data_IF_527500665828
#
_entry.id   IF_527500665828
#
_cell.length_a   1.000
_cell.length_b   1.000
_cell.length_c   1.000
_cell.angle_alpha   90.00
_cell.angle_beta   90.00
_cell.angle_gamma   90.00
#
_symmetry.space_group_name_H-M   'P 1'
#
loop_
_entity.id
_entity.type
_entity.pdbx_description
1 polymer ?
#
# COMPACT_ATOMS: atom_id res chain seq x y z
N UNK A 1 -2.41 -22.29 11.03
CA UNK A 1 -1.73 -23.24 10.08
C UNK A 1 -0.78 -23.71 10.64
N UNK A 2 -0.52 -25.19 10.98
CA UNK A 2 0.95 -25.48 11.41
C UNK A 2 1.82 -26.11 10.43
N UNK A 3 2.89 -26.09 10.58
CA UNK A 3 3.83 -26.54 8.98
C UNK A 3 5.07 -26.76 9.80
N UNK A 4 5.67 -27.88 9.19
CA UNK A 4 6.64 -28.53 9.81
C UNK A 4 7.91 -29.05 8.66
N UNK A 5 9.12 -28.83 8.95
CA UNK A 5 9.97 -29.38 7.68
C UNK A 5 10.44 -30.44 8.10
N UNK A 6 9.85 -31.20 7.26
CA UNK A 6 10.56 -32.91 7.31
C UNK A 6 11.74 -32.71 6.77
N UNK A 7 12.87 -32.75 7.90
CA UNK A 7 14.47 -32.98 7.50
C UNK A 7 14.76 -34.60 7.25
N UNK A 8 13.90 -35.16 6.78
CA UNK A 8 14.36 -36.39 6.35
C UNK A 8 14.28 -35.88 4.85
N UNK A 9 13.67 -35.69 3.85
CA UNK A 9 12.69 -35.65 2.85
C UNK A 9 13.12 -34.30 2.46
N UNK A 10 13.71 -33.37 3.54
CA UNK A 10 13.85 -31.70 3.19
C UNK A 10 12.51 -31.00 2.39
N UNK A 11 11.65 -31.67 2.98
CA UNK A 11 9.83 -31.32 2.39
C UNK A 11 9.51 -30.45 3.36
N UNK A 12 8.77 -29.82 2.91
CA UNK A 12 7.55 -29.13 3.86
C UNK A 12 5.96 -29.93 4.14
N UNK A 13 6.10 -30.07 5.18
CA UNK A 13 4.32 -30.69 5.33
C UNK A 13 3.93 -29.93 6.26
N UNK A 14 2.55 -29.59 5.59
CA UNK A 14 1.41 -28.89 6.36
C UNK A 14 0.61 -30.12 7.84
N UNK A 15 1.07 -29.54 8.81
CA UNK A 15 0.32 -30.56 9.80
C UNK A 15 -0.71 -30.49 9.96
N UNK A 16 -1.18 -29.57 10.08
CA UNK A 16 -2.53 -28.80 10.68
C UNK A 16 -3.06 -27.69 9.95
N UNK A 17 -4.51 -27.59 9.43
CA UNK A 17 -5.05 -26.27 8.16
C UNK A 17 -6.40 -26.37 9.17
N UNK A 18 -6.54 -25.36 10.09
CA UNK A 18 -7.44 -24.59 10.79
C UNK A 18 -8.47 -23.75 9.72
N UNK A 19 -9.52 -24.14 9.19
CA UNK A 19 -10.32 -23.23 8.19
C UNK A 19 -11.59 -22.27 8.99
N UNK A 20 -11.58 -22.29 10.39
CA UNK A 20 -12.91 -21.77 10.82
C UNK A 20 -12.28 -20.29 11.30
N UNK A 21 -12.96 -19.46 11.02
CA UNK A 21 -12.53 -17.74 11.72
C UNK A 21 -13.77 -17.25 12.37
N UNK A 22 -13.71 -16.67 13.25
CA UNK A 22 -14.42 -16.03 14.09
C UNK A 22 -15.15 -14.97 13.88
N UNK A 23 -14.87 -14.39 12.17
CA UNK A 23 -15.34 -13.51 11.44
C UNK A 23 -15.37 -13.42 10.01
N UNK A 24 -16.39 -12.96 9.39
CA UNK A 24 -16.19 -12.75 7.90
C UNK A 24 -14.88 -12.85 7.26
N UNK A 25 -14.17 -14.02 6.72
CA UNK A 25 -13.13 -13.51 5.88
C UNK A 25 -13.56 -12.59 4.72
N UNK A 26 -12.77 -11.92 4.38
CA UNK A 26 -13.00 -10.94 3.15
C UNK A 26 -11.66 -10.29 2.18
N UNK A 27 -11.35 -11.02 1.11
CA UNK A 27 -10.33 -10.97 0.33
C UNK A 27 -10.00 -9.46 -0.12
N UNK A 28 -11.18 -8.52 -0.07
CA UNK A 28 -10.99 -7.17 -0.12
C UNK A 28 -10.51 -6.35 0.87
N UNK A 29 -10.26 -6.90 2.13
CA UNK A 29 -9.86 -6.28 3.12
C UNK A 29 -8.14 -6.14 3.06
N UNK A 30 -7.60 -7.24 2.03
CA UNK A 30 -6.41 -7.14 1.45
C UNK A 30 -5.04 -5.83 1.58
N UNK A 31 -6.13 -4.89 0.80
CA UNK A 31 -5.51 -3.42 0.63
C UNK A 31 -5.51 -2.79 2.23
N UNK A 32 -5.52 -3.05 3.26
CA UNK A 32 -4.90 -2.50 4.04
C UNK A 32 -3.96 -3.35 4.90
N UNK A 33 -3.23 -4.13 4.67
CA UNK A 33 -2.26 -4.78 4.42
C UNK A 33 -0.98 -4.54 3.62
N UNK A 34 -0.20 -3.59 4.13
CA UNK A 34 1.36 -3.43 3.23
C UNK A 34 1.76 -4.20 2.22
N UNK A 35 1.90 -5.89 2.45
CA UNK A 35 2.74 -6.71 1.57
C UNK A 35 1.70 -7.19 0.46
N UNK A 36 -0.03 -6.74 0.47
CA UNK A 36 -0.38 -7.12 -1.07
C UNK A 36 -0.73 -5.63 -1.22
N UNK A 37 -0.08 -4.61 -1.14
CA UNK A 37 -0.47 -3.12 -1.54
C UNK A 37 0.56 -3.55 -2.57
N UNK A 38 0.32 -2.94 -4.11
CA UNK A 38 0.84 -2.78 -5.42
C UNK A 38 -0.09 -2.00 -5.88
N UNK A 39 1.48 -0.85 -6.48
CA UNK A 39 1.06 0.37 -7.57
C UNK A 39 1.44 -0.21 -8.86
N UNK A 40 0.24 -1.07 -9.96
CA UNK A 40 0.57 -1.48 -11.43
C UNK A 40 1.91 -0.23 -11.99
N UNK A 41 2.39 -0.92 -12.84
CA UNK A 41 2.92 0.30 -13.98
C UNK A 41 2.30 1.25 -14.34
N UNK A 42 0.85 1.09 -15.34
CA UNK A 42 0.02 1.60 -15.79
C UNK A 42 -0.11 2.75 -14.65
N UNK A 43 -0.41 2.40 -12.95
CA UNK A 43 -0.77 3.34 -12.19
C UNK A 43 0.40 4.04 -11.59
N UNK A 44 1.11 3.73 -11.89
CA UNK A 44 2.61 4.35 -11.44
C UNK A 44 3.07 5.44 -12.88
N UNK A 45 2.40 5.43 -13.70
CA UNK A 45 2.62 6.16 -14.79
C UNK A 45 1.48 7.66 -14.81
N UNK A 46 0.65 7.46 -14.94
CA UNK A 46 -0.96 8.03 -14.32
C UNK A 46 -0.61 8.85 -13.24
N UNK A 47 0.10 8.40 -12.36
CA UNK A 47 0.33 9.34 -10.65
C UNK A 47 1.74 10.61 -11.23
N UNK A 48 2.64 9.80 -12.15
CA UNK A 48 3.72 10.85 -12.70
C UNK A 48 3.42 11.54 -13.44
N UNK A 49 2.53 11.68 -14.20
CA UNK A 49 2.00 12.18 -15.27
C UNK A 49 0.73 13.47 -14.76
N UNK A 50 0.38 13.07 -13.44
CA UNK A 50 -0.36 13.82 -13.03
C UNK A 50 0.34 15.19 -11.51
N UNK A 51 1.07 14.55 -11.60
CA UNK A 51 2.41 15.16 -10.58
C UNK A 51 3.51 15.77 -11.44
N UNK A 52 3.45 15.86 -12.55
CA UNK A 52 4.47 16.80 -13.43
C UNK A 52 3.90 17.95 -13.57
N UNK A 53 2.60 18.26 -13.78
CA UNK A 53 1.67 19.28 -13.64
C UNK A 53 1.53 19.96 -12.43
N UNK A 54 1.64 19.44 -11.11
CA UNK A 54 1.64 19.11 -10.16
C UNK A 54 -0.19 19.11 -9.67
N UNK A 55 -0.59 18.47 -10.22
CA UNK A 55 -2.46 17.51 -9.62
C UNK A 55 -1.63 17.30 -8.33
N UNK A 56 -3.09 17.44 -7.46
CA UNK A 56 -2.85 17.05 -6.32
C UNK A 56 -3.27 15.64 -5.90
N UNK A 57 -2.02 14.69 -5.19
CA UNK A 57 -2.33 13.38 -5.82
C UNK A 57 -4.05 12.87 -4.67
N UNK A 58 -4.53 13.47 -4.05
CA UNK A 58 -5.80 13.34 -3.66
C UNK A 58 -6.84 13.04 -4.99
N UNK A 59 -6.53 13.96 -5.97
CA UNK A 59 -7.49 13.61 -6.96
C UNK A 59 -6.93 13.21 -7.70
N UNK A 60 -5.92 12.88 -8.00
CA UNK A 60 -5.58 11.46 -8.80
C UNK A 60 -5.52 10.23 -8.33
N UNK A 61 -5.76 10.08 -7.39
CA UNK A 61 -6.44 8.85 -6.82
C UNK A 61 -8.02 8.75 -6.24
N UNK A 62 -8.43 10.11 -6.47
CA UNK A 62 -9.88 9.75 -6.53
C UNK A 62 -10.12 9.12 -8.20
N UNK A 63 -9.56 10.10 -9.00
CA UNK A 63 -9.82 9.60 -10.35
C UNK A 63 -9.54 7.89 -10.83
N UNK A 64 -8.35 7.71 -10.12
CA UNK A 64 -8.04 6.14 -9.85
C UNK A 64 -9.33 5.10 -9.64
N UNK A 65 -9.64 5.80 -8.73
CA UNK A 65 -10.75 4.92 -7.76
C UNK A 65 -11.94 4.65 -8.66
N UNK A 66 -12.14 5.76 -9.30
CA UNK A 66 -13.47 6.08 -10.56
C UNK A 66 -13.18 5.25 -11.29
N UNK A 67 -12.14 5.37 -11.98
CA UNK A 67 -11.80 4.62 -13.40
C UNK A 67 -11.95 2.57 -12.91
N UNK A 68 -11.76 2.13 -12.09
CA UNK A 68 -12.25 1.22 -11.22
C UNK A 68 -13.14 0.77 -11.08
N UNK A 69 -14.05 1.90 -10.81
CA UNK A 69 -15.82 1.57 -9.91
C UNK A 69 -15.95 1.38 -8.60
N UNK A 70 -14.82 2.17 -7.51
CA UNK A 70 -14.06 2.29 -6.36
C UNK A 70 -13.65 1.41 -6.08
N UNK A 71 -13.36 1.56 -4.42
CA UNK A 71 -12.30 1.50 -3.62
C UNK A 71 -12.03 0.39 -3.32
N UNK A 72 -13.33 -0.64 -3.16
CA UNK A 72 -13.30 -2.41 -3.26
C UNK A 72 -12.27 -2.67 -4.00
N UNK A 73 -11.98 -1.96 -5.36
CA UNK A 73 -11.28 -2.76 -6.33
C UNK A 73 -10.24 -2.04 -6.71
N UNK A 74 -9.23 -0.97 -5.53
CA UNK A 74 -8.02 -0.60 -6.03
C UNK A 74 -6.91 -1.70 -4.88
N UNK A 75 -6.02 -1.93 -5.41
CA UNK A 75 -4.80 -2.93 -4.64
C UNK A 75 -3.96 -1.83 -3.95
N UNK A 76 -4.31 -0.64 -3.61
CA UNK A 76 -2.95 0.35 -2.90
C UNK A 76 -4.73 1.20 -2.51
N UNK A 77 -3.75 2.22 -1.72
CA UNK A 77 -4.41 2.87 -1.12
C UNK A 77 -3.52 4.56 -1.63
N UNK A 78 -4.29 5.84 -0.90
CA UNK A 78 -4.05 7.53 -1.71
C UNK A 78 -2.33 7.87 -0.21
N UNK A 79 -2.65 7.27 0.41
CA UNK A 79 -0.85 7.33 1.37
C UNK A 79 -0.14 6.37 0.01
N UNK A 80 -0.42 5.48 -0.35
CA UNK A 80 0.51 4.92 -1.50
C UNK A 80 0.97 5.76 -2.68
N UNK A 81 -0.21 6.77 -3.15
CA UNK A 81 -0.02 7.19 -4.34
C UNK A 81 0.89 8.73 -3.63
N UNK A 82 0.78 9.28 -2.35
CA UNK A 82 1.68 9.88 -1.62
C UNK A 82 3.02 9.53 -1.55
N UNK A 83 3.19 8.24 -0.97
CA UNK A 83 4.72 8.02 -1.35
C UNK A 83 5.53 7.52 -2.54
N UNK A 84 4.51 7.33 -3.49
CA UNK A 84 5.48 7.00 -4.91
C UNK A 84 6.03 8.45 -5.65
N UNK A 85 5.15 9.78 -4.85
CA UNK A 85 5.95 11.04 -5.39
C UNK A 85 7.18 11.60 -4.20
N UNK A 86 6.64 11.19 -3.24
CA UNK A 86 7.81 11.42 -2.39
C UNK A 86 9.09 11.16 -2.47
N UNK A 87 8.93 9.92 -2.92
CA UNK A 87 10.20 8.29 -3.24
C UNK A 87 10.91 9.40 -4.27
N UNK A 88 10.36 10.08 -5.40
CA UNK A 88 10.60 10.61 -6.37
C UNK A 88 11.36 12.39 -6.45
N UNK A 89 10.95 13.00 -5.10
CA UNK A 89 12.04 14.16 -4.69
C UNK A 89 13.25 14.10 -5.01
N UNK A 90 14.20 13.35 -4.63
CA UNK A 90 15.29 12.96 -4.43
C UNK A 90 16.12 13.29 -5.55
N UNK A 91 15.35 12.87 -6.82
CA UNK A 91 15.93 12.83 -7.67
C UNK A 91 15.22 14.08 -8.74
N UNK A 92 14.22 14.39 -8.02
CA UNK A 92 13.88 15.80 -8.56
C UNK A 92 14.59 17.28 -8.07
N UNK A 93 15.43 16.89 -7.05
CA UNK A 93 16.19 18.00 -6.27
C UNK A 93 17.75 17.73 -6.05
N UNK A 94 18.27 16.66 -6.66
CA UNK A 94 19.43 16.56 -6.86
C UNK A 94 20.41 16.03 -6.07
N UNK A 95 19.90 14.99 -5.00
CA UNK A 95 20.54 14.53 -4.43
C UNK A 95 20.64 15.90 -2.81
N UNK A 96 20.36 16.51 -2.62
CA UNK A 96 20.48 17.69 -1.21
C UNK A 96 20.57 16.65 -0.10
N UNK A 97 21.97 17.08 0.59
CA UNK A 97 21.96 16.54 1.67
C UNK A 97 20.62 16.48 3.26
N UNK A 98 19.96 17.50 2.96
CA UNK A 98 18.87 17.67 3.91
C UNK A 98 18.00 17.15 3.27
N UNK A 99 17.61 16.32 2.13
CA UNK A 99 16.42 15.52 1.53
C UNK A 99 16.49 14.66 2.75
N UNK A 100 17.70 13.98 3.31
CA UNK A 100 16.91 12.96 3.97
C UNK A 100 16.05 13.16 5.38
N UNK A 101 16.44 14.29 6.12
CA UNK A 101 15.55 14.67 7.07
C UNK A 101 14.43 15.20 6.64
N UNK A 102 13.77 16.27 5.86
CA UNK A 102 12.74 15.95 5.29
C UNK A 102 12.01 15.38 5.11
N UNK A 103 12.70 14.17 4.22
CA UNK A 103 11.74 12.67 3.84
C UNK A 103 11.51 12.10 5.64
N UNK A 104 12.47 11.92 5.98
CA UNK A 104 12.28 11.46 7.53
C UNK A 104 11.13 12.34 8.20
N UNK A 105 11.03 13.54 7.93
CA UNK A 105 9.76 13.94 8.86
C UNK A 105 8.22 13.33 7.84
N UNK A 106 8.57 13.71 6.58
CA UNK A 106 7.33 13.64 5.82
C UNK A 106 6.88 11.84 5.60
N UNK A 107 8.08 10.76 5.83
CA UNK A 107 7.70 9.90 5.92
C UNK A 107 7.07 9.48 7.55
N UNK A 108 7.41 9.98 8.40
CA UNK A 108 6.41 9.94 9.85
C UNK A 108 5.18 10.70 9.60
N UNK A 109 5.05 11.66 9.11
CA UNK A 109 3.75 12.43 8.78
C UNK A 109 2.66 11.39 7.96
N UNK A 110 3.23 10.47 6.94
CA UNK A 110 2.62 9.86 6.02
C UNK A 110 1.84 8.28 6.50
N UNK A 111 3.02 7.86 7.12
CA UNK A 111 2.92 6.49 8.12
C UNK A 111 2.24 6.89 9.47
N UNK A 112 2.18 8.07 10.15
CA UNK A 112 2.14 8.28 11.69
C UNK A 112 0.53 8.73 11.69
N UNK A 113 0.14 9.24 10.88
CA UNK A 113 -1.19 9.67 10.47
C UNK A 113 -2.17 9.04 10.74
N UNK A 114 -2.81 8.64 12.47
CA UNK A 114 -3.80 7.46 12.47
C UNK A 114 -5.40 8.09 11.74
N UNK A 115 -5.60 7.66 10.88
CA UNK A 115 -7.33 7.74 10.83
C UNK A 115 -8.08 6.59 10.92
N UNK A 116 -7.42 5.50 11.96
CA UNK A 116 -8.03 4.16 12.27
C UNK A 116 -8.94 3.83 12.89
N UNK A 117 -9.70 5.15 13.41
CA UNK A 117 -10.77 5.33 13.89
C UNK A 117 -12.47 4.92 12.87
N UNK A 118 -12.36 4.50 11.64
CA UNK A 118 -13.61 4.08 11.15
C UNK A 118 -13.32 2.57 10.85
N UNK A 119 -12.51 1.44 11.00
CA UNK A 119 -12.44 0.22 10.77
C UNK A 119 -13.74 -0.38 11.77
N UNK A 120 -13.65 0.17 12.63
CA UNK A 120 -15.07 -0.72 13.25
C UNK A 120 -16.38 -0.12 13.47
N UNK A 121 -16.94 -0.01 12.33
CA UNK A 121 -18.82 0.26 12.47
C UNK A 121 -18.88 -0.40 11.30
N UNK A 122 -19.35 -1.60 11.51
CA UNK A 122 -20.12 -2.84 10.93
C UNK A 122 -20.96 -3.28 12.31
#
# INVERSE_FOLDING_TARGET
>A
MYVILDRQKDDWMVLNLELKHTHPCSAKKSVHYHEYRELTMHVKCVIKDNDEPGIQPNKTYLALTNKVGGLSNLSYSEKDCISHILNKIPAKLGGYARYREIHAKMTGIVWNAQSVDSFEKD
#
